data_IF_560274490899
#
_entry.id   IF_560274490899
#
_cell.length_a   1.000
_cell.length_b   1.000
_cell.length_c   1.000
_cell.angle_alpha   90.00
_cell.angle_beta   90.00
_cell.angle_gamma   90.00
#
_symmetry.space_group_name_H-M   'P 1'
#
loop_
_entity.id
_entity.type
_entity.pdbx_description
1 polymer ?
#
# COMPACT_ATOMS: atom_id res chain seq x y z
N UNK A 1 23.88 0.43 0.71
CA UNK A 1 23.70 0.64 0.90
C UNK A 1 22.37 0.28 0.60
N UNK A 2 21.82 0.24 0.25
CA UNK A 2 21.04 0.03 0.19
C UNK A 2 19.86 0.54 0.17
N UNK A 3 19.99 -0.12 0.28
CA UNK A 3 19.06 0.77 0.28
C UNK A 3 19.22 1.18 1.62
N UNK A 4 20.01 1.09 1.87
CA UNK A 4 20.29 1.43 3.08
C UNK A 4 21.30 1.97 3.74
N UNK A 5 22.45 1.23 3.14
CA UNK A 5 23.61 1.82 3.69
C UNK A 5 24.06 2.68 3.20
N UNK A 6 24.00 2.56 2.04
CA UNK A 6 24.26 3.18 1.10
C UNK A 6 23.19 4.36 1.20
N UNK A 7 22.08 4.26 2.00
CA UNK A 7 20.86 4.50 2.06
C UNK A 7 20.83 5.54 3.03
N UNK A 8 22.05 5.67 3.91
CA UNK A 8 21.91 6.06 4.78
C UNK A 8 23.11 7.44 4.67
N UNK A 9 24.06 7.45 3.72
CA UNK A 9 24.64 8.11 3.99
C UNK A 9 24.06 8.94 3.13
N UNK A 10 23.43 8.81 1.60
CA UNK A 10 22.18 9.38 0.73
C UNK A 10 21.10 10.17 1.77
N UNK A 11 20.91 9.84 1.99
CA UNK A 11 19.63 10.33 3.13
C UNK A 11 20.21 11.96 3.69
N UNK A 12 21.42 12.22 3.78
CA UNK A 12 21.41 13.31 4.03
C UNK A 12 21.35 14.27 2.55
N UNK A 13 21.61 13.44 1.64
CA UNK A 13 21.67 14.41 0.44
C UNK A 13 20.16 14.79 0.16
N UNK A 14 19.80 16.36 -0.08
CA UNK A 14 18.39 16.67 -0.36
C UNK A 14 17.74 16.20 -1.70
N UNK A 15 18.76 16.03 -2.65
CA UNK A 15 17.82 15.29 -3.51
C UNK A 15 17.44 14.07 -3.21
N UNK A 16 18.25 13.08 -2.44
CA UNK A 16 18.24 11.41 -1.89
C UNK A 16 16.83 11.60 -1.00
N UNK A 17 16.64 12.43 -0.46
CA UNK A 17 15.83 12.40 0.86
C UNK A 17 14.52 13.05 -0.33
N UNK A 18 14.22 14.00 -1.11
CA UNK A 18 13.40 14.15 -1.90
C UNK A 18 12.47 13.08 -2.19
N UNK A 19 13.68 12.21 -3.15
CA UNK A 19 12.89 11.18 -3.54
C UNK A 19 12.26 9.88 -2.64
N UNK A 20 13.17 10.12 -1.71
CA UNK A 20 12.76 8.98 -0.89
C UNK A 20 11.34 9.58 -0.02
N UNK A 21 10.76 11.03 -0.27
CA UNK A 21 9.44 10.91 -0.20
C UNK A 21 8.70 10.85 -0.70
N UNK A 22 8.79 10.62 -2.36
CA UNK A 22 8.12 10.43 -3.28
C UNK A 22 7.37 8.87 -3.05
N UNK A 23 6.30 9.05 -2.84
CA UNK A 23 5.34 7.73 -2.43
C UNK A 23 5.34 6.68 -4.08
N UNK A 24 5.37 5.70 -3.31
CA UNK A 24 5.04 4.40 -5.09
C UNK A 24 3.76 3.96 -4.63
N UNK A 25 2.11 4.83 -4.86
CA UNK A 25 1.31 4.29 -4.75
C UNK A 25 0.78 2.40 -5.09
N UNK A 26 1.68 2.73 -5.85
CA UNK A 26 1.22 0.62 -6.02
C UNK A 26 1.92 0.00 -5.40
N UNK A 27 2.68 0.01 -4.78
CA UNK A 27 3.70 -0.65 -4.05
C UNK A 27 2.73 -0.20 -2.74
N UNK A 28 2.44 0.68 -1.79
CA UNK A 28 1.77 0.77 -0.91
C UNK A 28 0.28 0.22 -0.76
N UNK A 29 -0.25 0.63 -2.26
CA UNK A 29 -1.48 -0.71 -1.85
C UNK A 29 -1.17 -1.82 -1.88
N UNK A 30 -0.07 -2.71 -1.97
CA UNK A 30 -0.13 -3.72 -2.51
C UNK A 30 0.88 -4.37 -1.32
N UNK A 31 1.05 -3.53 -0.23
CA UNK A 31 1.46 -3.38 1.33
C UNK A 31 0.40 -3.18 1.94
N UNK A 32 -0.40 -2.68 1.49
CA UNK A 32 -1.39 -2.64 2.46
C UNK A 32 -2.35 -3.99 2.97
N UNK A 33 -2.73 -4.22 1.43
CA UNK A 33 -3.45 -5.52 0.79
C UNK A 33 -2.73 -6.72 1.38
N UNK A 34 -1.72 -6.83 1.47
CA UNK A 34 -1.31 -7.69 2.36
C UNK A 34 -1.25 -7.82 3.73
N UNK A 35 -0.79 -6.56 4.19
CA UNK A 35 -0.96 -6.45 5.84
C UNK A 35 -2.38 -6.58 5.87
N UNK A 36 -3.41 -6.18 5.73
CA UNK A 36 -4.46 -6.43 6.07
C UNK A 36 -4.91 -7.53 5.90
N UNK A 37 -4.91 -8.95 4.87
CA UNK A 37 -5.10 -9.95 5.05
C UNK A 37 -4.34 -10.48 6.03
N UNK A 38 -2.81 -10.54 6.32
CA UNK A 38 -2.34 -11.42 7.04
C UNK A 38 -3.11 -10.85 8.41
N UNK A 39 -2.99 -9.49 8.72
CA UNK A 39 -3.12 -8.87 10.06
C UNK A 39 -4.85 -9.84 10.62
N UNK A 40 -5.21 -10.23 9.89
CA UNK A 40 -6.27 -11.32 10.19
C UNK A 40 -6.20 -12.31 10.12
N UNK A 41 -5.02 -13.21 9.60
CA UNK A 41 -4.90 -14.62 9.41
C UNK A 41 -5.07 -15.20 8.67
N UNK A 42 -5.39 -14.53 7.64
CA UNK A 42 -6.37 -14.93 5.99
C UNK A 42 -5.51 -15.25 5.04
N UNK A 43 -5.47 -16.76 4.33
CA UNK A 43 -4.41 -16.53 3.45
C UNK A 43 -5.10 -16.36 2.65
N UNK A 44 -4.35 -16.38 0.72
CA UNK A 44 -5.04 -15.86 -0.22
C UNK A 44 -6.37 -16.67 -0.64
N UNK A 45 -6.42 -18.04 -0.35
CA UNK A 45 -7.18 -19.11 -0.51
C UNK A 45 -8.63 -18.41 -0.16
N UNK A 46 -8.09 -18.65 1.24
CA UNK A 46 -9.12 -18.20 2.43
C UNK A 46 -10.06 -16.63 1.65
N UNK A 47 -9.23 -15.46 1.68
CA UNK A 47 -9.60 -14.53 0.65
C UNK A 47 -10.32 -14.18 -0.11
N UNK A 48 -10.00 -15.43 -0.98
CA UNK A 48 -10.85 -15.43 -1.93
C UNK A 48 -12.28 -16.04 -2.23
N UNK A 49 -11.91 -17.15 -1.21
CA UNK A 49 -13.17 -17.69 -0.57
C UNK A 49 -14.17 -16.26 0.04
N UNK A 50 -14.01 -15.85 0.73
CA UNK A 50 -14.79 -14.62 1.16
C UNK A 50 -15.18 -13.75 0.15
N UNK A 51 -13.92 -13.54 -0.48
CA UNK A 51 -14.89 -12.45 -1.71
C UNK A 51 -15.46 -12.55 -3.11
N UNK A 52 -15.15 -14.17 -3.10
CA UNK A 52 -15.48 -14.47 -4.46
C UNK A 52 -14.68 -14.00 -5.88
N UNK A 53 -13.32 -13.57 -5.23
CA UNK A 53 -12.25 -13.12 -6.50
C UNK A 53 -11.78 -14.22 -6.13
N UNK A 54 -10.99 -14.66 -7.47
CA UNK A 54 -10.14 -15.66 -7.68
C UNK A 54 -9.13 -15.77 -7.16
N UNK A 55 -8.39 -16.46 -6.69
CA UNK A 55 -6.94 -16.33 -5.86
C UNK A 55 -6.27 -16.27 -6.45
N UNK A 56 -6.07 -16.69 -8.08
CA UNK A 56 -4.82 -15.94 -8.86
C UNK A 56 -4.60 -14.32 -8.85
N UNK A 57 -6.07 -14.07 -9.05
CA UNK A 57 -6.34 -12.13 -9.11
C UNK A 57 -5.52 -12.19 -8.32
N UNK A 58 -6.08 -12.15 -7.13
CA UNK A 58 -5.33 -11.92 -5.59
C UNK A 58 -4.12 -11.75 -5.41
N UNK A 59 -3.54 -13.26 -6.14
CA UNK A 59 -1.93 -13.30 -5.87
C UNK A 59 -1.62 -12.36 -7.04
N UNK A 60 -1.85 -12.30 -8.25
CA UNK A 60 -1.67 -11.22 -9.03
C UNK A 60 -1.28 -9.48 -8.73
N UNK A 61 -2.23 -9.61 -7.89
CA UNK A 61 -3.16 -8.13 -7.33
C UNK A 61 -1.47 -7.98 -6.04
N UNK A 62 -1.22 -9.12 -5.34
CA UNK A 62 -0.06 -9.02 -4.34
C UNK A 62 1.16 -9.08 -5.03
N UNK A 63 1.28 -9.74 -6.10
CA UNK A 63 2.72 -9.47 -6.44
C UNK A 63 3.29 -8.11 -7.54
N UNK A 64 2.24 -7.65 -7.46
CA UNK A 64 2.26 -6.26 -8.49
C UNK A 64 2.37 -6.63 -9.92
N UNK A 65 1.50 -7.71 -10.40
CA UNK A 65 1.48 -7.78 -11.94
C UNK A 65 0.17 -7.59 -12.32
N UNK A 66 -0.67 -7.27 -11.60
CA UNK A 66 -2.14 -6.40 -11.91
C UNK A 66 -2.34 -5.21 -11.24
N UNK A 67 -3.11 -4.20 -11.97
CA UNK A 67 -3.12 -2.85 -11.44
C UNK A 67 -4.69 -3.02 -10.76
N UNK A 68 -4.89 -2.72 -9.29
CA UNK A 68 -6.15 -3.31 -8.95
C UNK A 68 -7.27 -1.85 -9.11
N UNK A 69 -8.63 -2.10 -9.16
CA UNK A 69 -9.60 -1.44 -9.31
C UNK A 69 -9.58 -0.75 -8.14
N UNK A 70 -10.61 0.44 -8.06
CA UNK A 70 -11.28 0.95 -6.69
C UNK A 70 -12.04 0.24 -6.26
N UNK A 71 -12.86 -0.85 -7.31
CA UNK A 71 -13.85 -1.25 -7.24
C UNK A 71 -13.74 -2.50 -6.42
N UNK A 72 -12.23 -3.55 -7.08
CA UNK A 72 -11.45 -4.73 -6.59
C UNK A 72 -11.72 -4.46 -4.96
N UNK A 73 -11.03 -3.06 -4.98
CA UNK A 73 -10.38 -3.10 -3.84
C UNK A 73 -11.01 -2.98 -2.40
N UNK A 74 -12.44 -2.51 -2.65
CA UNK A 74 -13.74 -2.11 -2.52
C UNK A 74 -14.32 -3.73 -1.71
N UNK A 75 -14.17 -4.47 -3.11
CA UNK A 75 -14.64 -5.52 -2.87
C UNK A 75 -13.54 -6.62 -1.53
N UNK A 76 -12.16 -6.21 -2.08
CA UNK A 76 -11.45 -6.78 -0.99
C UNK A 76 -11.86 -6.52 0.62
N UNK A 77 -11.68 -5.60 0.85
CA UNK A 77 -11.93 -5.16 2.32
C UNK A 77 -13.62 -5.28 2.77
N UNK A 78 -14.17 -5.07 1.66
CA UNK A 78 -15.51 -5.94 2.82
C UNK A 78 -15.34 -7.18 2.80
N UNK A 79 -14.43 -7.86 2.11
CA UNK A 79 -14.38 -9.24 2.38
C UNK A 79 -13.95 -9.65 3.55
N UNK A 80 -12.86 -8.51 4.46
CA UNK A 80 -12.04 -8.47 5.14
C UNK A 80 -12.50 -7.05 6.68
N UNK A 81 -13.63 -7.42 6.14
CA UNK A 81 -14.39 -6.96 7.53
C UNK A 81 -13.74 -5.21 7.74
N UNK A 82 -13.38 -4.60 6.61
CA UNK A 82 -12.73 -3.17 6.67
C UNK A 82 -13.31 -2.38 5.31
N UNK A 83 -12.71 -1.32 5.81
CA UNK A 83 -13.54 -0.06 5.03
C UNK A 83 -12.07 0.65 4.34
N UNK A 84 -11.64 0.66 2.42
CA UNK A 84 -11.05 1.15 1.85
C UNK A 84 -11.38 2.30 1.72
N UNK A 85 -10.19 3.11 2.70
CA UNK A 85 -9.52 4.47 2.47
C UNK A 85 -8.59 5.75 1.63
N UNK A 86 -9.07 5.97 1.12
CA UNK A 86 -7.33 6.41 -0.24
C UNK A 86 -8.00 7.84 0.21
N UNK A 87 -6.98 8.49 0.32
CA UNK A 87 -6.33 9.93 0.57
C UNK A 87 -5.60 10.85 -0.34
N UNK A 88 -5.35 11.58 -0.58
CA UNK A 88 -4.72 12.54 -1.13
C UNK A 88 -3.77 13.34 0.12
N UNK A 89 -2.30 13.26 -0.10
CA UNK A 89 -1.51 14.80 0.77
C UNK A 89 -0.80 15.21 -0.12
N UNK A 90 -0.49 16.23 0.43
CA UNK A 90 0.30 17.15 0.25
C UNK A 90 1.82 17.02 -0.14
N UNK A 91 2.26 16.85 -1.47
CA UNK A 91 3.26 16.48 -1.46
C UNK A 91 4.48 17.10 -0.56
N UNK A 92 5.16 16.40 -0.28
CA UNK A 92 6.56 16.74 0.67
C UNK A 92 6.19 17.58 1.80
N UNK A 93 5.04 17.52 2.63
CA UNK A 93 4.73 18.29 3.44
C UNK A 93 3.68 17.40 4.43
N UNK A 94 3.57 16.22 3.89
CA UNK A 94 2.78 15.58 4.58
C UNK A 94 2.03 15.81 5.96
N UNK A 95 2.99 14.93 7.12
CA UNK A 95 2.72 15.79 8.30
C UNK A 95 2.51 16.92 8.67
N UNK A 96 3.09 17.62 7.85
CA UNK A 96 3.17 19.43 8.35
C UNK A 96 1.53 19.77 8.10
N UNK A 97 0.84 19.03 6.91
CA UNK A 97 0.08 19.32 6.38
C UNK A 97 -1.39 18.85 7.32
N UNK A 98 -0.94 17.50 7.63
CA UNK A 98 -2.08 17.16 8.81
C UNK A 98 -2.10 17.96 10.31
N UNK A 99 -0.93 18.45 10.37
CA UNK A 99 -1.54 19.33 11.72
C UNK A 99 -1.87 20.33 11.07
N UNK A 100 -1.86 21.32 10.22
CA UNK A 100 -2.09 22.21 10.46
C UNK A 100 -3.64 22.54 10.35
N UNK A 101 -4.39 21.48 9.59
CA UNK A 101 -5.40 21.34 9.69
C UNK A 101 -5.98 21.26 10.62
N UNK A 102 -5.86 21.63 11.08
CA UNK A 102 -5.87 21.41 11.99
C UNK A 102 -6.87 22.01 12.45
#
# INVERSE_FOLDING_TARGET
MNLKDYKKEKMRDPVFSKAYEEIQPEMNVIRAMIEARTSQNLTQKQLAEKTGIAQTEISRLENGTRNPSIKLLQRLAEGMGMVLDVQFRPKGSSQAAATSKE
#
